data_IF_066754870507
#
_entry.id   IF_066754870507
#
_cell.length_a   1.000
_cell.length_b   1.000
_cell.length_c   1.000
_cell.angle_alpha   90.00
_cell.angle_beta   90.00
_cell.angle_gamma   90.00
#
_symmetry.space_group_name_H-M   'P 1'
#
loop_
_entity.id
_entity.type
_entity.pdbx_description
1 polymer ?
#
# COMPACT_ATOMS: atom_id res chain seq x y z
N UNK A 1 -44.07 -19.31 45.31
CA UNK A 1 -43.76 -19.36 44.24
C UNK A 1 -42.54 -18.01 43.69
N UNK A 2 -42.89 -17.06 44.53
CA UNK A 2 -42.79 -15.97 44.09
C UNK A 2 -41.51 -15.38 43.88
N UNK A 3 -40.33 -16.30 45.29
CA UNK A 3 -38.49 -16.10 45.49
C UNK A 3 -38.32 -16.75 44.09
N UNK A 4 -38.92 -17.90 43.30
CA UNK A 4 -38.23 -18.41 42.23
C UNK A 4 -37.95 -17.99 40.83
N UNK A 5 -39.27 -17.00 40.83
CA UNK A 5 -39.62 -16.07 40.20
C UNK A 5 -38.47 -15.43 39.93
N UNK A 6 -38.14 -14.63 40.99
CA UNK A 6 -37.48 -13.64 41.09
C UNK A 6 -35.51 -13.98 40.93
N UNK A 7 -35.50 -15.28 41.34
CA UNK A 7 -34.17 -15.68 41.29
C UNK A 7 -33.75 -16.41 39.41
N UNK A 8 -35.47 -16.77 38.94
CA UNK A 8 -35.37 -17.29 37.42
C UNK A 8 -35.07 -16.13 36.49
N UNK A 9 -35.21 -15.04 36.92
CA UNK A 9 -35.24 -13.62 36.52
C UNK A 9 -33.97 -13.20 36.32
N UNK A 10 -33.53 -13.01 37.29
CA UNK A 10 -31.86 -12.82 37.59
C UNK A 10 -31.08 -13.42 36.82
N UNK A 11 -31.00 -15.02 36.74
CA UNK A 11 -30.07 -15.64 36.27
C UNK A 11 -30.22 -15.50 34.28
N UNK A 12 -31.21 -15.24 33.98
CA UNK A 12 -31.83 -14.62 32.78
C UNK A 12 -31.02 -13.76 32.19
N UNK A 13 -31.18 -12.34 33.10
CA UNK A 13 -30.67 -11.10 32.97
C UNK A 13 -29.49 -11.33 32.97
N UNK A 14 -28.62 -11.83 34.31
CA UNK A 14 -26.92 -11.84 33.94
C UNK A 14 -26.48 -12.84 33.16
N UNK A 15 -27.42 -13.71 32.34
CA UNK A 15 -26.53 -14.94 31.54
C UNK A 15 -26.87 -13.49 30.32
N UNK A 16 -27.89 -12.58 29.71
CA UNK A 16 -28.14 -12.19 28.74
C UNK A 16 -27.30 -11.31 28.67
N UNK A 17 -27.03 -10.32 29.98
CA UNK A 17 -26.23 -9.32 30.19
C UNK A 17 -24.39 -10.17 29.91
N UNK A 18 -23.76 -11.01 30.13
CA UNK A 18 -22.86 -12.02 29.61
C UNK A 18 -22.76 -12.23 28.37
N UNK A 19 -23.76 -12.66 27.73
CA UNK A 19 -23.60 -13.44 26.49
C UNK A 19 -23.33 -11.49 25.68
N UNK A 20 -23.94 -10.54 25.62
CA UNK A 20 -23.66 -9.00 25.25
C UNK A 20 -22.18 -8.73 25.17
N UNK A 21 -21.62 -8.79 26.67
CA UNK A 21 -20.80 -8.75 26.86
C UNK A 21 -19.47 -9.41 26.31
N UNK A 22 -20.08 -10.42 25.71
CA UNK A 22 -18.59 -11.83 25.24
C UNK A 22 -18.73 -11.53 23.68
N UNK A 23 -20.09 -10.98 23.24
CA UNK A 23 -20.01 -10.75 21.63
C UNK A 23 -19.70 -9.49 21.42
N UNK A 24 -19.32 -8.38 22.06
CA UNK A 24 -19.06 -7.05 22.42
C UNK A 24 -17.46 -7.13 22.30
N UNK A 25 -16.66 -8.11 23.06
CA UNK A 25 -15.05 -8.53 23.25
C UNK A 25 -14.75 -9.21 22.19
N UNK A 26 -15.92 -9.99 21.76
CA UNK A 26 -14.81 -10.75 20.54
C UNK A 26 -14.98 -9.88 19.04
N UNK A 27 -16.16 -9.14 19.01
CA UNK A 27 -15.79 -8.07 17.93
C UNK A 27 -14.97 -7.15 17.72
N UNK A 28 -14.66 -6.61 18.93
CA UNK A 28 -13.46 -5.70 19.50
C UNK A 28 -11.83 -6.48 18.85
N UNK A 29 -12.04 -7.79 19.50
CA UNK A 29 -10.55 -8.77 19.22
C UNK A 29 -10.54 -8.88 17.47
N UNK A 30 -11.42 -9.41 16.56
CA UNK A 30 -11.69 -8.80 15.17
C UNK A 30 -11.09 -7.83 15.22
N UNK A 31 -11.52 -6.78 15.53
CA UNK A 31 -11.12 -5.25 14.82
C UNK A 31 -9.85 -5.10 14.56
N UNK A 32 -9.32 -5.64 16.21
CA UNK A 32 -8.13 -5.14 16.30
C UNK A 32 -7.20 -5.98 15.49
N UNK A 33 -7.59 -7.52 15.42
CA UNK A 33 -6.56 -8.44 14.37
C UNK A 33 -7.19 -7.74 12.99
N UNK A 34 -7.95 -7.14 12.70
CA UNK A 34 -7.93 -6.62 11.33
C UNK A 34 -7.51 -5.41 10.84
N UNK A 35 -7.17 -4.79 11.79
CA UNK A 35 -6.64 -3.65 11.66
C UNK A 35 -4.79 -3.54 11.86
N UNK A 36 -4.66 -4.46 12.77
CA UNK A 36 -3.22 -5.31 12.64
C UNK A 36 -2.60 -5.72 11.19
N UNK A 37 -3.40 -6.89 11.04
CA UNK A 37 -3.17 -7.21 9.48
C UNK A 37 -3.15 -6.26 8.34
N UNK A 38 -4.00 -5.07 8.26
CA UNK A 38 -3.89 -4.05 7.34
C UNK A 38 -2.46 -3.34 8.05
N UNK A 39 -2.26 -3.00 9.01
CA UNK A 39 -1.01 -1.95 9.30
C UNK A 39 0.24 -3.14 8.71
N UNK A 40 0.36 -4.61 9.32
CA UNK A 40 1.29 -5.48 8.90
C UNK A 40 1.67 -5.82 7.32
N UNK A 41 0.51 -5.46 6.49
CA UNK A 41 0.11 -5.68 4.95
C UNK A 41 1.20 -4.37 4.42
N UNK A 42 0.94 -2.95 4.96
CA UNK A 42 1.39 -2.14 4.58
C UNK A 42 2.42 -1.32 5.12
N UNK A 43 3.14 -2.11 6.18
CA UNK A 43 4.46 -1.15 6.56
C UNK A 43 5.51 -1.60 6.28
N UNK A 44 5.75 -2.89 5.49
CA UNK A 44 7.00 -3.42 4.82
C UNK A 44 7.03 -2.60 3.69
N UNK A 45 5.99 -2.02 2.59
CA UNK A 45 6.27 -1.38 1.43
C UNK A 45 6.95 0.24 1.89
N UNK A 46 6.14 0.72 3.03
CA UNK A 46 6.22 1.72 3.19
C UNK A 46 8.30 1.69 3.93
N UNK A 47 8.47 0.53 4.50
CA UNK A 47 10.22 0.74 4.73
C UNK A 47 11.19 0.34 3.80
N UNK A 48 10.23 -0.49 2.50
CA UNK A 48 11.22 -0.29 1.45
C UNK A 48 10.98 0.54 0.00
N UNK A 49 10.17 1.48 0.60
CA UNK A 49 9.80 2.68 -0.34
C UNK A 49 11.17 3.19 -0.85
N UNK A 50 11.86 3.59 -2.13
CA UNK A 50 12.70 3.87 -1.99
C UNK A 50 13.93 2.98 -2.48
N UNK A 51 14.01 1.89 -2.09
CA UNK A 51 14.55 0.92 -2.33
C UNK A 51 14.89 0.23 -3.56
N UNK A 52 16.17 1.24 -4.53
CA UNK A 52 16.31 0.19 -5.58
C UNK A 52 17.17 -0.65 -5.98
N UNK A 53 17.84 -1.32 -4.58
CA UNK A 53 18.71 -2.73 -5.08
C UNK A 53 20.11 -1.87 -4.59
N UNK A 54 21.13 -1.52 -5.43
CA UNK A 54 22.18 -1.56 -5.30
C UNK A 54 22.74 0.37 -5.75
N UNK A 55 21.36 0.87 -5.92
CA UNK A 55 21.23 2.62 -6.80
C UNK A 55 20.66 2.99 -5.25
N UNK A 56 20.94 3.93 -4.81
CA UNK A 56 19.81 4.87 -3.89
C UNK A 56 19.38 6.44 -4.26
N UNK A 57 19.86 6.60 -5.92
CA UNK A 57 19.69 7.62 -6.22
C UNK A 57 18.62 7.31 -7.61
N UNK A 58 17.29 7.54 -7.65
CA UNK A 58 16.11 7.28 -9.29
C UNK A 58 17.14 7.89 -9.77
N UNK A 59 17.31 9.23 -10.39
CA UNK A 59 18.00 9.80 -11.34
C UNK A 59 18.72 9.23 -12.32
N UNK A 60 19.26 8.23 -11.27
CA UNK A 60 20.75 7.37 -12.04
C UNK A 60 20.03 6.41 -12.79
N UNK A 61 18.49 6.09 -12.55
CA UNK A 61 18.21 4.91 -13.13
C UNK A 61 17.49 4.88 -14.32
N UNK A 62 17.63 4.54 -15.71
CA UNK A 62 16.95 4.59 -16.96
C UNK A 62 15.79 3.97 -16.94
N UNK A 63 14.12 4.51 -17.26
CA UNK A 63 13.16 4.31 -17.90
C UNK A 63 12.91 4.07 -18.92
N UNK A 64 12.99 3.46 -19.73
CA UNK A 64 13.10 3.19 -21.49
C UNK A 64 11.73 3.41 -21.93
N UNK A 65 11.58 4.24 -22.82
CA UNK A 65 10.11 4.64 -23.11
C UNK A 65 9.84 2.66 -24.41
N UNK A 66 8.32 2.91 -24.16
CA UNK A 66 8.03 1.73 -25.06
C UNK A 66 7.67 0.64 -23.89
N UNK A 67 7.81 0.83 -22.51
CA UNK A 67 7.19 0.01 -21.77
C UNK A 67 5.76 0.13 -21.35
N UNK A 68 4.79 -0.70 -21.65
CA UNK A 68 3.71 -0.42 -21.12
C UNK A 68 2.90 -0.94 -20.04
N UNK A 69 2.12 -0.32 -19.05
CA UNK A 69 1.66 -0.61 -17.84
C UNK A 69 0.07 -0.40 -18.09
N UNK A 70 -0.63 -1.62 -18.49
CA UNK A 70 -2.27 -1.67 -18.53
C UNK A 70 -2.95 -1.94 -16.76
N UNK A 71 -4.00 -1.27 -17.33
CA UNK A 71 -4.71 -1.59 -15.84
C UNK A 71 -6.22 -1.05 -16.14
N UNK A 72 -7.30 -1.71 -15.00
CA UNK A 72 -8.83 -1.31 -15.59
C UNK A 72 -9.12 0.26 -15.72
N UNK A 73 -9.31 -0.01 -16.69
CA UNK A 73 -10.16 1.43 -16.96
C UNK A 73 -8.80 2.43 -18.10
N UNK A 74 -8.17 1.97 -18.47
CA UNK A 74 -6.27 2.60 -18.73
C UNK A 74 -6.04 1.35 -19.46
N UNK A 75 -5.09 1.16 -21.04
CA UNK A 75 -4.07 0.42 -21.61
C UNK A 75 -3.27 1.05 -21.01
N UNK A 76 -2.35 2.29 -20.63
CA UNK A 76 -0.92 2.45 -20.35
C UNK A 76 -1.07 3.43 -19.35
N UNK A 77 -0.60 3.35 -18.49
CA UNK A 77 -0.16 4.15 -16.87
C UNK A 77 1.28 4.36 -16.74
N UNK A 78 2.59 4.02 -17.54
CA UNK A 78 3.34 3.53 -17.53
C UNK A 78 4.38 4.72 -16.32
N UNK A 79 3.82 6.02 -17.10
CA UNK A 79 4.46 6.79 -16.65
C UNK A 79 4.04 7.59 -15.47
N UNK A 80 3.48 6.94 -14.53
CA UNK A 80 2.75 6.99 -13.39
C UNK A 80 3.30 5.95 -12.90
N UNK A 81 3.09 4.76 -13.11
CA UNK A 81 3.45 3.40 -12.75
C UNK A 81 5.10 3.65 -12.04
N UNK A 82 5.59 3.74 -13.31
CA UNK A 82 7.45 4.19 -13.09
C UNK A 82 7.79 5.77 -13.04
N UNK A 83 7.31 6.23 -12.48
CA UNK A 83 7.58 7.55 -11.82
C UNK A 83 8.53 6.95 -10.11
N UNK A 84 9.63 6.53 -10.90
CA UNK A 84 10.36 5.81 -9.70
C UNK A 84 11.34 7.43 -8.54
N UNK A 85 11.17 8.49 -9.13
CA UNK A 85 11.66 9.36 -8.60
C UNK A 85 10.86 9.54 -7.46
N UNK A 86 8.91 9.68 -7.03
CA UNK A 86 7.92 9.56 -6.39
C UNK A 86 7.83 8.25 -5.33
N UNK A 87 8.65 7.57 -4.79
CA UNK A 87 9.02 6.33 -3.90
C UNK A 87 7.38 6.41 -3.44
N UNK A 88 7.42 7.22 -2.38
CA UNK A 88 5.96 7.62 -2.06
C UNK A 88 5.02 8.83 -2.22
N UNK A 89 3.87 8.53 -2.69
CA UNK A 89 2.76 9.62 -3.34
C UNK A 89 2.03 9.29 -2.24
N UNK A 90 0.97 10.18 -2.19
CA UNK A 90 -0.13 10.19 -0.96
C UNK A 90 -1.07 11.44 -1.84
N UNK A 91 -2.04 10.90 -2.07
CA UNK A 91 -3.51 11.80 -2.58
C UNK A 91 -4.47 12.11 -1.11
N UNK A 92 -4.90 13.49 -1.01
CA UNK A 92 -5.14 13.87 -0.08
C UNK A 92 -6.70 13.50 0.13
N UNK A 93 -7.78 12.95 0.62
CA UNK A 93 -8.92 12.75 0.57
C UNK A 93 -9.55 12.29 -0.69
N UNK A 94 -8.53 12.21 -2.17
CA UNK A 94 -9.29 12.19 -3.08
C UNK A 94 -8.73 10.42 -3.57
N UNK A 95 -9.31 9.95 -5.02
CA UNK A 95 -9.10 8.74 -5.55
C UNK A 95 -8.63 9.29 -6.86
N UNK A 96 -7.44 9.90 -7.20
CA UNK A 96 -6.85 10.12 -8.41
C UNK A 96 -5.52 9.13 -8.99
N UNK A 97 -5.97 8.05 -8.95
CA UNK A 97 -5.14 7.15 -9.57
C UNK A 97 -5.52 6.81 -10.95
N UNK A 98 -4.76 6.68 -11.66
CA UNK A 98 -4.70 6.69 -13.61
C UNK A 98 -5.87 5.31 -13.75
N UNK A 99 -6.18 4.63 -12.81
CA UNK A 99 -6.43 3.07 -12.94
C UNK A 99 -8.27 3.03 -12.32
N UNK A 100 -9.11 2.86 -12.65
CA UNK A 100 -10.56 2.58 -12.50
C UNK A 100 -10.43 1.90 -11.23
N UNK A 101 -11.09 2.38 -9.70
CA UNK A 101 -11.41 1.71 -8.70
C UNK A 101 -12.44 0.67 -8.49
N UNK A 102 -12.22 -0.57 -7.65
CA UNK A 102 -13.07 -1.60 -7.91
C UNK A 102 -14.52 -1.16 -7.79
N UNK A 103 -15.06 -1.54 -8.60
CA UNK A 103 -16.85 -1.45 -8.59
C UNK A 103 -17.23 0.89 -9.23
N UNK A 104 -15.88 1.03 -9.41
CA UNK A 104 -15.78 2.38 -9.69
C UNK A 104 -16.75 3.34 -8.03
N UNK A 105 -16.23 2.61 -7.17
CA UNK A 105 -17.06 3.18 -5.93
C UNK A 105 -15.58 3.45 -4.84
N UNK A 106 -14.56 4.20 -5.27
CA UNK A 106 -13.33 4.96 -4.26
C UNK A 106 -14.47 5.56 -3.17
N UNK A 107 -13.64 5.27 -1.97
CA UNK A 107 -14.14 6.09 -0.85
C UNK A 107 -13.15 7.91 -0.99
N UNK A 108 -14.21 8.76 -0.85
CA UNK A 108 -13.70 9.94 -0.96
C UNK A 108 -13.71 10.27 0.38
N UNK A 109 -12.66 11.08 0.79
CA UNK A 109 -12.61 11.91 2.19
C UNK A 109 -11.74 10.42 2.88
N UNK A 110 -11.05 9.62 1.89
CA UNK A 110 -9.77 8.81 2.66
C UNK A 110 -8.86 9.24 1.39
N UNK A 111 -7.40 8.71 2.39
CA UNK A 111 -5.83 9.20 1.22
C UNK A 111 -5.93 7.78 0.03
N UNK A 112 -4.77 8.34 -0.49
CA UNK A 112 -4.52 6.65 -1.56
C UNK A 112 -2.87 7.37 -0.93
N UNK A 113 -2.73 5.94 -0.34
CA UNK A 113 -1.01 5.91 -0.18
C UNK A 113 -0.66 4.94 -1.30
N UNK A 114 0.39 5.74 -2.42
CA UNK A 114 1.33 4.90 -3.78
C UNK A 114 2.88 4.60 -2.95
N UNK A 115 3.33 3.60 -3.32
CA UNK A 115 4.70 2.98 -2.63
C UNK A 115 5.47 2.69 -3.97
N UNK A 116 6.81 2.42 -4.00
CA UNK A 116 7.31 2.12 -5.06
C UNK A 116 8.51 2.05 -4.81
N UNK A 117 9.04 0.43 -5.06
CA UNK A 117 10.67 -0.01 -5.11
C UNK A 117 10.84 -1.54 -5.36
N UNK A 118 12.16 -1.71 -5.46
CA UNK A 118 12.55 -2.85 -5.75
C UNK A 118 12.21 -3.85 -4.60
N UNK A 119 11.98 -4.96 -4.92
CA UNK A 119 11.87 -6.16 -4.12
C UNK A 119 12.49 -6.71 -3.60
N UNK A 120 12.93 -6.88 -2.24
CA UNK A 120 14.36 -7.80 -1.78
C UNK A 120 14.37 -8.64 -2.33
N UNK A 121 15.83 -9.50 -2.22
CA UNK A 121 15.65 -10.74 -2.97
C UNK A 121 15.10 -12.14 -1.96
N UNK A 122 14.39 -12.52 -2.17
CA UNK A 122 13.49 -13.68 -1.01
C UNK A 122 14.71 -14.92 -1.19
N UNK A 123 14.82 -15.25 0.15
CA UNK A 123 15.37 -16.22 0.58
C UNK A 123 17.41 -15.91 0.32
N UNK A 124 17.74 -14.46 -0.36
CA UNK A 124 18.69 -14.31 -0.57
C UNK A 124 19.26 -14.74 -2.06
N UNK A 125 18.20 -14.93 -2.93
CA UNK A 125 18.43 -15.46 -4.49
C UNK A 125 18.03 -14.09 -5.40
N UNK A 126 18.90 -13.84 -5.92
CA UNK A 126 18.41 -13.17 -7.44
C UNK A 126 17.61 -13.35 -8.11
N UNK A 127 16.74 -12.38 -8.65
CA UNK A 127 15.39 -13.29 -9.69
C UNK A 127 16.18 -13.26 -11.07
N UNK A 128 16.14 -14.22 -11.77
CA UNK A 128 16.57 -13.92 -13.13
C UNK A 128 15.37 -13.22 -14.02
N UNK A 129 16.17 -12.62 -15.19
CA UNK A 129 15.19 -11.77 -16.29
C UNK A 129 14.02 -12.95 -16.32
N UNK A 130 12.87 -11.95 -16.57
CA UNK A 130 11.40 -12.84 -16.81
C UNK A 130 10.70 -11.48 -17.98
N UNK A 131 10.62 -12.47 -19.20
CA UNK A 131 10.02 -11.45 -20.25
C UNK A 131 8.23 -11.08 -19.54
N UNK A 132 7.76 -10.12 -19.52
CA UNK A 132 6.87 -9.22 -19.43
C UNK A 132 6.68 -9.07 -18.03
N UNK A 133 7.42 -9.64 -16.98
CA UNK A 133 8.04 -9.13 -15.40
C UNK A 133 8.80 -7.59 -15.79
N UNK A 134 8.15 -6.51 -14.87
CA UNK A 134 8.76 -5.62 -14.77
C UNK A 134 9.59 -5.56 -13.88
N UNK A 135 11.25 -5.25 -13.87
CA UNK A 135 12.64 -5.34 -13.46
C UNK A 135 13.17 -4.34 -13.09
N UNK A 136 14.44 -4.14 -12.48
CA UNK A 136 15.56 -2.90 -12.30
C UNK A 136 16.66 -3.46 -12.64
N UNK A 137 17.02 -3.41 -12.96
CA UNK A 137 18.73 -3.98 -12.51
C UNK A 137 19.65 -2.75 -12.33
N UNK A 138 20.51 -2.72 -11.01
CA UNK A 138 21.14 -1.80 -10.36
C UNK A 138 22.45 -2.03 -10.65
N UNK A 139 23.62 -1.32 -10.57
CA UNK A 139 24.77 -0.98 -9.79
C UNK A 139 24.83 0.58 -8.96
N UNK A 140 25.93 0.41 -8.47
CA UNK A 140 26.04 1.84 -7.90
C UNK A 140 26.41 2.59 -8.37
N UNK A 141 26.46 2.97 -9.92
CA UNK A 141 26.79 4.09 -10.89
C UNK A 141 25.21 4.00 -11.50
N UNK A 142 24.30 3.26 -12.11
CA UNK A 142 23.57 3.55 -12.89
C UNK A 142 22.75 2.50 -12.46
N UNK A 143 21.24 2.45 -13.06
CA UNK A 143 20.09 1.39 -13.07
C UNK A 143 19.58 1.58 -14.91
N UNK A 144 18.72 0.68 -14.30
CA UNK A 144 17.66 -0.11 -15.91
C UNK A 144 16.55 -0.46 -15.81
N UNK A 145 15.54 0.07 -15.53
CA UNK A 145 13.72 -0.59 -15.99
C UNK A 145 13.88 -1.56 -17.29
N UNK A 146 13.50 -2.77 -16.94
CA UNK A 146 13.72 -3.59 -17.85
C UNK A 146 12.19 -4.74 -18.18
N UNK A 147 11.50 -5.18 -19.54
CA UNK A 147 10.44 -6.13 -19.05
C UNK A 147 10.38 -7.06 -20.13
N UNK A 148 11.69 -7.40 -21.11
CA UNK A 148 11.65 -8.18 -21.68
C UNK A 148 12.16 -9.61 -21.72
N UNK A 149 12.91 -9.88 -20.64
CA UNK A 149 13.36 -10.95 -20.08
C UNK A 149 14.72 -10.90 -20.25
N UNK A 150 15.41 -9.98 -20.40
CA UNK A 150 16.98 -9.59 -21.27
C UNK A 150 17.41 -8.49 -20.50
N UNK A 151 18.36 -9.04 -19.29
CA UNK A 151 19.01 -8.13 -18.63
C UNK A 151 19.84 -7.47 -18.93
N UNK A 152 19.89 -5.62 -18.78
CA UNK A 152 20.34 -4.98 -19.51
C UNK A 152 22.25 -4.74 -19.31
N UNK A 153 22.70 -5.26 -18.14
CA UNK A 153 23.98 -5.38 -18.17
C UNK A 153 24.49 -4.19 -17.63
N UNK A 154 24.17 -3.65 -16.58
CA UNK A 154 24.46 -2.09 -15.99
C UNK A 154 26.36 -2.09 -15.31
N UNK A 155 26.62 -2.67 -15.57
CA UNK A 155 28.01 -3.20 -15.01
C UNK A 155 28.54 -4.47 -14.28
N UNK A 156 29.50 -4.51 -13.86
CA UNK A 156 29.79 -5.93 -13.40
C UNK A 156 29.65 -7.07 -11.70
N UNK A 157 28.81 -6.02 -11.48
CA UNK A 157 28.57 -5.90 -9.86
C UNK A 157 26.82 -5.25 -9.78
N UNK A 158 26.52 -5.74 -10.92
CA UNK A 158 24.84 -5.37 -11.04
C UNK A 158 23.92 -6.32 -10.18
N UNK A 159 22.60 -5.65 -9.46
CA UNK A 159 21.85 -6.77 -9.19
C UNK A 159 20.36 -6.61 -9.81
N UNK A 160 19.36 -7.68 -10.12
CA UNK A 160 18.19 -7.50 -10.60
C UNK A 160 17.26 -8.09 -9.64
N UNK A 161 16.22 -7.03 -9.40
CA UNK A 161 15.28 -6.88 -8.55
C UNK A 161 13.87 -6.96 -9.17
N UNK A 162 12.48 -7.82 -8.81
CA UNK A 162 11.13 -6.99 -9.00
C UNK A 162 11.20 -5.74 -9.16
N UNK A 163 10.16 -5.00 -9.26
CA UNK A 163 9.97 -3.67 -9.61
C UNK A 163 8.32 -3.94 -8.83
N UNK A 164 8.16 -3.16 -7.56
CA UNK A 164 7.05 -3.53 -6.84
C UNK A 164 6.34 -2.49 -6.99
N UNK A 165 4.75 -2.25 -7.11
CA UNK A 165 4.17 -0.70 -6.84
C UNK A 165 2.96 -1.16 -6.08
N UNK A 166 2.72 -0.78 -4.83
CA UNK A 166 1.91 -1.39 -4.21
C UNK A 166 0.53 0.27 -4.20
N UNK A 167 -0.32 0.50 -3.75
CA UNK A 167 -1.25 1.79 -4.42
C UNK A 167 -2.39 1.26 -3.59
N UNK A 168 -2.71 1.69 -2.40
CA UNK A 168 -3.34 1.45 -0.81
C UNK A 168 -4.77 2.34 -1.09
N UNK A 169 -5.49 1.98 -0.86
CA UNK A 169 -6.52 3.06 -0.96
C UNK A 169 -7.82 2.04 -0.26
N UNK A 170 -9.12 3.03 0.09
CA UNK A 170 -10.33 2.74 0.56
C UNK A 170 -11.21 2.73 -0.23
N UNK A 171 -12.29 1.60 -1.02
CA UNK A 171 -13.47 1.38 -1.31
C UNK A 171 -14.73 1.56 -0.56
N UNK A 172 -15.74 1.90 -1.16
CA UNK A 172 -17.04 1.31 -0.29
C UNK A 172 -17.32 0.35 -0.41
N UNK A 173 -16.87 -0.75 -1.21
CA UNK A 173 -17.75 -2.24 -1.40
C UNK A 173 -16.06 -2.95 -1.29
N UNK A 174 -16.85 -4.05 -0.29
CA UNK A 174 -15.82 -5.31 -0.32
C UNK A 174 -16.30 -6.23 -1.47
N UNK A 175 -14.80 -7.06 -1.97
CA UNK A 175 -15.47 -8.07 -2.92
C UNK A 175 -16.53 -9.27 -2.21
N UNK A 176 -16.47 -9.54 -1.18
CA UNK A 176 -17.63 -10.71 0.04
C UNK A 176 -18.64 -9.83 0.35
N UNK A 177 -18.62 -8.50 0.77
CA UNK A 177 -19.89 -7.81 1.27
C UNK A 177 -19.94 -6.74 0.56
N UNK A 178 -20.74 -5.86 -0.78
CA UNK A 178 -20.78 -4.85 -1.21
C UNK A 178 -21.36 -3.95 -0.48
N UNK A 179 -22.09 -4.08 0.70
CA UNK A 179 -22.43 -3.15 1.77
C UNK A 179 -21.41 -2.95 2.55
N UNK A 180 -20.39 -3.13 2.90
CA UNK A 180 -19.24 -3.34 3.64
C UNK A 180 -17.66 -2.66 2.58
N UNK A 181 -17.21 -1.14 3.48
CA UNK A 181 -15.93 -0.93 2.76
C UNK A 181 -14.91 -1.79 2.70
N UNK A 182 -14.02 -1.57 2.03
CA UNK A 182 -12.66 -2.56 2.83
C UNK A 182 -11.54 -1.60 2.06
N UNK A 183 -10.18 -1.98 2.82
CA UNK A 183 -9.19 -1.73 2.34
C UNK A 183 -8.98 -2.36 0.84
N UNK A 184 -8.07 -1.99 0.03
CA UNK A 184 -7.58 -2.28 -1.24
C UNK A 184 -6.43 -2.00 -1.66
N UNK A 185 -5.45 -2.79 -2.40
CA UNK A 185 -4.20 -2.59 -3.03
C UNK A 185 -4.36 -2.91 -4.59
N UNK A 186 -4.58 -1.52 -4.91
CA UNK A 186 -3.44 -1.79 -6.58
C UNK A 186 -2.37 -2.30 -6.60
N UNK A 187 -1.68 -3.12 -7.30
CA UNK A 187 -0.36 -3.87 -7.43
C UNK A 187 0.25 -4.23 -8.46
N UNK A 188 1.32 -3.90 -8.88
CA UNK A 188 2.19 -4.61 -10.23
C UNK A 188 2.12 -6.15 -9.89
N UNK A 189 1.53 -6.33 -11.27
CA UNK A 189 1.51 -8.01 -11.40
C UNK A 189 3.06 -8.70 -12.32
N UNK A 190 3.25 -9.82 -12.20
CA UNK A 190 4.05 -10.61 -12.77
C UNK A 190 4.11 -10.40 -14.50
N UNK A 191 3.13 -9.75 -14.97
CA UNK A 191 2.55 -9.46 -16.48
C UNK A 191 3.00 -8.29 -16.58
N UNK A 192 3.29 -7.54 -15.86
CA UNK A 192 3.78 -6.45 -16.06
C UNK A 192 2.17 -5.06 -16.20
N UNK A 193 1.18 -5.75 -15.51
CA UNK A 193 0.14 -5.18 -15.69
C UNK A 193 -0.06 -4.78 -14.09
N UNK A 194 -1.23 -3.67 -13.56
CA UNK A 194 -1.72 -3.36 -12.36
C UNK A 194 -3.22 -4.63 -12.67
N UNK A 195 -2.83 -4.52 -11.20
CA UNK A 195 -4.48 -5.83 -11.33
C UNK A 195 -4.66 -5.03 -9.62
N UNK A 196 -5.87 -5.56 -8.86
CA UNK A 196 -6.38 -4.97 -7.90
C UNK A 196 -6.69 -6.18 -6.82
N UNK A 197 -6.23 -5.97 -5.61
CA UNK A 197 -6.57 -7.16 -4.72
C UNK A 197 -7.23 -6.38 -3.15
N UNK A 198 -7.81 -7.07 -2.78
CA UNK A 198 -8.67 -6.85 -1.33
C UNK A 198 -7.49 -7.54 -0.52
N UNK A 199 -7.28 -6.34 0.35
CA UNK A 199 -6.25 -6.19 1.75
C UNK A 199 -7.66 -6.92 2.48
N UNK A 200 -8.50 -5.99 3.34
CA UNK A 200 -9.22 -6.50 4.24
C UNK A 200 -10.63 -5.76 4.19
N UNK A 201 -11.87 -6.66 4.68
CA UNK A 201 -12.89 -5.70 4.64
C UNK A 201 -13.37 -5.32 6.15
N UNK A 202 -13.97 -3.83 6.25
CA UNK A 202 -14.55 -3.32 7.07
C UNK A 202 -13.82 -2.01 7.38
N UNK A 203 -12.66 -1.78 6.58
CA UNK A 203 -11.83 -0.63 6.74
C UNK A 203 -12.46 0.55 6.13
N UNK A 204 -13.12 1.68 7.39
CA UNK A 204 -13.76 2.69 6.66
C UNK A 204 -13.03 3.97 6.29
N UNK A 205 -12.01 4.56 6.97
CA UNK A 205 -11.13 5.20 6.35
C UNK A 205 -9.57 5.06 6.85
N UNK A 206 -8.65 5.60 5.86
CA UNK A 206 -7.32 5.65 5.69
C UNK A 206 -6.76 7.15 5.59
N UNK A 207 -5.90 7.60 6.55
CA UNK A 207 -5.36 9.13 6.62
C UNK A 207 -4.18 8.84 7.05
N UNK A 208 -3.54 9.45 6.41
CA UNK A 208 -1.82 9.54 6.19
C UNK A 208 -1.29 10.65 6.50
N UNK A 209 -0.12 10.97 6.91
CA UNK A 209 0.74 12.13 7.23
C UNK A 209 2.44 11.75 6.44
N UNK A 210 2.95 12.73 5.48
CA UNK A 210 4.17 11.92 5.10
C UNK A 210 5.61 13.17 6.55
N UNK A 211 6.11 12.36 7.14
CA UNK A 211 6.93 12.97 8.01
C UNK A 211 8.37 14.02 7.07
N UNK A 212 8.24 15.21 6.69
CA UNK A 212 9.54 15.55 5.84
C UNK A 212 10.74 16.23 7.02
N UNK A 213 11.70 16.10 6.47
CA UNK A 213 12.93 16.34 6.77
C UNK A 213 13.60 17.49 5.99
N UNK A 214 13.63 18.81 6.68
CA UNK A 214 13.35 19.90 5.95
C UNK A 214 14.98 20.87 5.64
N UNK A 215 15.79 20.24 6.91
CA UNK A 215 17.39 20.60 6.90
C UNK A 215 18.03 19.94 6.99
N UNK A 216 18.15 18.34 6.45
CA UNK A 216 18.98 17.75 6.01
C UNK A 216 19.47 16.29 7.66
N UNK A 217 18.88 16.71 8.38
CA UNK A 217 19.95 15.84 9.62
C UNK A 217 18.90 14.24 9.51
N UNK A 218 18.35 14.11 8.91
CA UNK A 218 17.05 12.56 8.98
C UNK A 218 16.45 12.81 10.14
N UNK A 219 15.74 13.80 10.81
CA UNK A 219 14.77 13.69 11.50
C UNK A 219 13.46 14.50 10.54
N UNK A 220 12.30 14.26 11.86
CA UNK A 220 11.24 14.82 10.77
C UNK A 220 11.19 15.82 11.78
N UNK A 221 11.05 17.24 10.76
CA UNK A 221 10.83 18.32 10.88
C UNK A 221 9.43 18.70 11.20
N UNK A 222 8.16 18.47 10.60
CA UNK A 222 7.22 18.44 10.20
C UNK A 222 6.28 17.07 9.55
N UNK A 223 5.45 17.08 10.29
CA UNK A 223 4.23 16.27 9.09
C UNK A 223 3.01 17.15 8.76
N UNK A 224 2.70 16.84 7.09
CA UNK A 224 1.70 17.40 6.04
C UNK A 224 1.14 16.15 5.48
N UNK A 225 0.29 16.86 4.94
CA UNK A 225 -0.93 16.17 4.02
C UNK A 225 -0.32 15.51 2.69
N UNK A 226 -1.08 15.36 1.76
CA UNK A 226 -0.74 14.93 0.70
C UNK A 226 -0.37 16.36 -0.39
N UNK A 227 -1.51 17.29 -0.35
CA UNK A 227 -1.56 18.48 -0.97
C UNK A 227 -0.66 19.57 -0.71
N UNK A 228 -0.06 19.13 0.67
CA UNK A 228 1.12 20.31 0.94
C UNK A 228 2.15 20.74 0.13
N UNK A 229 2.14 21.91 -0.75
CA UNK A 229 3.57 22.20 -1.39
C UNK A 229 5.05 21.68 -0.70
N UNK A 230 5.28 21.21 -0.24
CA UNK A 230 6.87 20.64 0.55
C UNK A 230 6.32 19.49 0.40
N UNK A 231 5.24 18.23 -0.21
CA UNK A 231 4.99 17.14 -1.02
C UNK A 231 5.82 17.05 -2.46
N UNK A 232 6.89 16.99 -2.67
CA UNK A 232 7.55 16.57 -4.11
C UNK A 232 8.54 15.35 -4.33
N UNK A 233 8.44 14.95 -5.99
CA UNK A 233 9.34 14.01 -5.59
C UNK A 233 10.58 13.94 -5.52
N UNK A 234 11.62 15.24 -5.13
CA UNK A 234 12.42 15.09 -3.94
C UNK A 234 12.74 15.01 -2.74
N UNK A 235 11.29 15.50 -2.28
CA UNK A 235 10.96 15.76 -0.66
C UNK A 235 11.77 14.92 0.13
N UNK A 236 12.24 14.66 1.07
CA UNK A 236 13.33 14.18 1.83
C UNK A 236 12.10 13.47 2.98
N UNK A 237 11.26 12.40 2.67
CA UNK A 237 10.22 12.05 3.13
C UNK A 237 11.12 10.94 3.98
N UNK A 238 10.88 10.65 5.80
CA UNK A 238 11.81 10.48 6.54
C UNK A 238 10.93 9.14 8.03
N UNK A 239 9.67 9.96 7.33
CA UNK A 239 8.50 8.98 8.29
C UNK A 239 7.18 8.63 7.71
N UNK A 240 6.46 8.34 7.62
CA UNK A 240 5.12 7.52 7.48
C UNK A 240 4.03 7.82 8.55
N UNK A 241 3.23 8.52 9.13
CA UNK A 241 1.97 8.44 9.93
C UNK A 241 0.84 8.05 9.49
N UNK A 242 0.28 7.05 9.76
CA UNK A 242 -0.83 6.62 9.05
C UNK A 242 -2.09 6.02 10.40
N UNK A 243 -3.27 6.12 10.09
CA UNK A 243 -4.06 6.10 10.96
C UNK A 243 -5.51 5.38 9.80
N UNK A 244 -6.18 4.62 10.65
CA UNK A 244 -7.11 3.73 10.00
C UNK A 244 -8.47 3.81 11.06
N UNK A 245 -9.35 3.77 10.47
CA UNK A 245 -10.88 3.62 11.09
C UNK A 245 -11.53 1.78 10.43
N UNK A 246 -11.52 0.94 11.03
CA UNK A 246 -12.26 -0.43 11.27
C UNK A 246 -13.85 -0.22 11.61
N UNK A 247 -14.27 -1.21 11.12
CA UNK A 247 -15.52 -1.27 11.68
C UNK A 247 -16.27 -2.32 11.41
#
# INVERSE_FOLDING_TARGET
>A
MSIGLFLTGGALYIYSQSKNTYRASDSLARLQESARFALDTIEPDIRLARYWGRNAEPALINVPAGITVPCSGSPDVAAWALNIGAAIELSDDDYDLPCSAFSNSPRIGSDVLTLRHAEPWSGGIEPGPEAGRLQVQTSLAEGWIFNDGTAPGVGADSATHNVVLSAYYVNERSSFDTSQPSLRRLTLRANGSLGEDEVIPGVENLQVQLGIDTNGDGGVDRYVDGDDPLVTDEAAIVAVRLWMLVG
#
